data_IF_432159976191
#
_entry.id   IF_432159976191
#
_cell.length_a   1.000
_cell.length_b   1.000
_cell.length_c   1.000
_cell.angle_alpha   90.00
_cell.angle_beta   90.00
_cell.angle_gamma   90.00
#
_symmetry.space_group_name_H-M   'P 1'
#
loop_
_entity.id
_entity.type
_entity.pdbx_description
1 polymer ?
#
# COMPACT_ATOMS: atom_id res chain seq x y z
N UNK A 1 11.45 -23.87 -24.40
CA UNK A 1 11.50 -22.38 -25.07
C UNK A 1 11.25 -20.79 -24.38
N UNK A 2 9.89 -20.96 -23.72
CA UNK A 2 9.69 -19.89 -23.10
C UNK A 2 10.44 -19.37 -22.37
N UNK A 3 11.18 -19.78 -21.32
CA UNK A 3 12.23 -19.84 -20.08
C UNK A 3 13.85 -19.29 -20.89
N UNK A 4 14.33 -19.59 -22.04
CA UNK A 4 15.40 -18.97 -22.51
C UNK A 4 15.14 -17.97 -22.96
N UNK A 5 13.52 -17.38 -23.62
CA UNK A 5 13.45 -15.96 -23.92
C UNK A 5 13.40 -14.96 -23.42
N UNK A 6 13.10 -15.68 -21.87
CA UNK A 6 13.00 -14.79 -20.50
C UNK A 6 14.32 -14.44 -20.41
N UNK A 7 15.14 -14.86 -19.97
CA UNK A 7 16.76 -14.94 -19.87
C UNK A 7 17.67 -13.76 -20.74
N UNK A 8 17.38 -14.27 -21.91
CA UNK A 8 17.61 -12.88 -23.23
C UNK A 8 17.03 -11.55 -22.76
N UNK A 9 15.64 -11.33 -22.66
CA UNK A 9 15.41 -10.26 -22.33
C UNK A 9 15.97 -9.59 -21.24
N UNK A 10 16.46 -10.12 -19.94
CA UNK A 10 16.82 -10.38 -18.58
C UNK A 10 18.69 -9.49 -19.00
N UNK A 11 18.97 -9.87 -20.10
CA UNK A 11 20.45 -9.07 -20.18
C UNK A 11 20.97 -8.21 -20.47
N UNK A 12 20.10 -7.80 -21.71
CA UNK A 12 20.05 -6.29 -22.08
C UNK A 12 19.67 -5.35 -21.76
N UNK A 13 18.69 -5.40 -20.45
CA UNK A 13 17.65 -4.17 -19.69
C UNK A 13 18.56 -3.19 -18.84
N UNK A 14 18.93 -1.98 -19.08
CA UNK A 14 19.63 -1.36 -17.97
C UNK A 14 19.38 -1.76 -16.66
N UNK A 15 18.49 -2.28 -15.97
CA UNK A 15 18.64 -2.97 -14.40
C UNK A 15 20.12 -4.17 -14.39
N UNK A 16 20.65 -4.31 -15.44
CA UNK A 16 21.99 -5.20 -15.58
C UNK A 16 22.98 -4.58 -15.37
N UNK A 17 22.90 -3.55 -15.76
CA UNK A 17 24.18 -2.44 -15.67
C UNK A 17 23.94 -1.56 -14.22
N UNK A 18 22.85 -1.74 -13.58
CA UNK A 18 22.85 -1.12 -11.77
C UNK A 18 23.28 -2.02 -10.81
N UNK A 19 22.36 -3.29 -10.83
CA UNK A 19 22.41 -4.19 -9.69
C UNK A 19 22.41 -5.57 -10.17
N UNK A 20 23.42 -6.08 -9.93
CA UNK A 20 23.04 -8.04 -10.11
C UNK A 20 21.55 -8.80 -9.54
N UNK A 21 21.24 -9.45 -10.93
CA UNK A 21 19.83 -9.68 -10.24
C UNK A 21 19.80 -10.34 -8.62
N UNK A 22 20.82 -11.83 -8.54
CA UNK A 22 20.67 -12.00 -7.01
C UNK A 22 20.48 -11.19 -5.85
N UNK A 23 21.89 -9.80 -6.13
CA UNK A 23 21.70 -9.19 -5.54
C UNK A 23 20.00 -8.14 -5.11
N UNK A 24 19.47 -7.64 -6.10
CA UNK A 24 18.49 -6.74 -6.36
C UNK A 24 17.25 -8.25 -5.69
N UNK A 25 17.15 -9.16 -6.04
CA UNK A 25 16.28 -10.17 -5.26
C UNK A 25 16.48 -10.41 -3.42
N UNK A 26 17.91 -10.24 -3.27
CA UNK A 26 18.33 -10.97 -1.94
C UNK A 26 17.48 -8.98 -0.99
N UNK A 27 18.05 -7.91 -1.61
CA UNK A 27 17.39 -6.74 -1.17
C UNK A 27 16.08 -6.51 -0.90
N UNK A 28 15.35 -7.30 -1.87
CA UNK A 28 13.65 -6.96 -1.78
C UNK A 28 13.22 -7.91 -0.59
N UNK A 29 13.92 -8.74 -0.97
CA UNK A 29 13.62 -10.14 0.64
C UNK A 29 13.77 -9.92 1.57
N UNK A 30 14.64 -8.91 2.06
CA UNK A 30 15.10 -8.44 3.25
C UNK A 30 14.80 -6.91 3.74
N UNK A 31 14.24 -6.41 2.38
CA UNK A 31 14.49 -5.23 3.03
C UNK A 31 12.82 -5.06 3.57
N UNK A 32 13.19 -4.18 5.25
CA UNK A 32 11.98 -3.75 6.39
C UNK A 32 11.61 -2.15 6.63
N UNK A 33 10.61 -1.66 6.10
CA UNK A 33 10.55 -0.30 5.98
C UNK A 33 10.40 0.50 7.47
N UNK A 34 9.76 -0.67 8.55
CA UNK A 34 9.27 -0.26 10.02
C UNK A 34 9.79 -1.64 10.88
N UNK A 35 10.69 -0.73 12.03
CA UNK A 35 10.84 -1.56 13.04
C UNK A 35 10.06 -2.45 13.77
N UNK A 36 10.13 -3.70 13.73
CA UNK A 36 9.27 -4.97 13.94
C UNK A 36 9.42 -5.01 15.57
N UNK A 37 10.30 -4.32 16.02
CA UNK A 37 10.10 -4.63 18.07
C UNK A 37 8.91 -3.79 18.48
N UNK A 38 8.38 -3.08 17.44
CA UNK A 38 7.25 -1.83 17.66
C UNK A 38 5.90 -2.60 17.33
N UNK A 39 5.73 -3.68 16.71
CA UNK A 39 4.46 -4.60 16.09
C UNK A 39 3.86 -5.54 17.05
N UNK A 40 3.04 -4.96 17.78
CA UNK A 40 2.13 -5.56 18.48
C UNK A 40 1.40 -6.62 17.87
N UNK A 41 1.53 -7.64 18.49
CA UNK A 41 0.76 -8.86 18.43
C UNK A 41 -0.90 -8.76 17.62
N UNK A 42 -1.57 -9.84 17.01
CA UNK A 42 -2.29 -10.05 16.01
C UNK A 42 -3.39 -9.82 17.80
N UNK A 43 -4.62 -9.14 17.84
CA UNK A 43 -5.74 -8.95 18.52
C UNK A 43 -5.15 -8.18 20.16
N UNK A 44 -3.87 -7.66 19.84
CA UNK A 44 -3.76 -7.04 21.42
C UNK A 44 -3.84 -5.54 20.85
N UNK A 45 -4.59 -4.60 22.24
CA UNK A 45 -5.05 -3.20 22.24
C UNK A 45 -3.56 -2.41 21.06
N UNK A 46 -3.85 -1.99 20.49
CA UNK A 46 -3.11 -1.13 19.53
C UNK A 46 -2.20 -2.00 18.27
N UNK A 47 -2.61 -3.06 18.07
CA UNK A 47 -2.69 -3.52 16.68
C UNK A 47 -2.29 -3.30 15.72
N UNK A 48 -2.03 -2.64 14.67
CA UNK A 48 -1.86 -2.51 13.52
C UNK A 48 -1.35 -3.10 12.31
N UNK A 49 -2.00 -3.12 11.55
CA UNK A 49 -2.71 -4.11 10.44
C UNK A 49 -1.41 -3.37 9.17
N UNK A 50 -1.61 -2.43 8.93
CA UNK A 50 -0.13 -1.75 8.37
C UNK A 50 1.00 -1.16 8.67
N UNK A 51 1.28 -1.98 10.28
CA UNK A 51 2.81 -1.40 10.64
C UNK A 51 3.97 -1.23 9.72
N UNK A 52 3.98 -2.06 9.22
CA UNK A 52 5.44 -2.69 8.28
C UNK A 52 5.47 -1.24 7.36
N UNK A 53 4.47 -0.85 6.99
CA UNK A 53 4.27 0.13 5.64
C UNK A 53 4.13 1.48 6.29
N UNK A 54 3.43 1.62 7.45
CA UNK A 54 2.90 2.89 8.27
C UNK A 54 4.21 4.26 8.04
N UNK A 55 5.45 3.90 8.12
CA UNK A 55 5.87 5.10 8.40
C UNK A 55 5.93 6.02 6.51
N UNK A 56 6.17 5.23 5.69
CA UNK A 56 5.78 5.28 3.99
C UNK A 56 4.24 6.06 4.11
N UNK A 57 3.48 5.39 4.22
CA UNK A 57 2.02 5.83 4.55
C UNK A 57 1.78 7.38 5.07
N UNK A 58 2.26 7.26 5.91
CA UNK A 58 2.80 8.85 6.86
C UNK A 58 3.13 9.90 5.96
N UNK A 59 4.34 9.77 5.61
CA UNK A 59 5.49 10.57 5.13
C UNK A 59 4.71 10.77 3.63
N UNK A 60 3.88 10.04 3.42
CA UNK A 60 2.69 10.65 1.94
C UNK A 60 1.55 10.60 1.84
N UNK A 61 1.35 10.90 3.05
CA UNK A 61 0.34 11.61 3.46
C UNK A 61 0.09 12.80 4.31
N UNK A 62 1.69 13.48 4.31
CA UNK A 62 2.40 14.45 4.96
C UNK A 62 1.26 15.75 4.46
N UNK A 63 1.20 16.65 5.17
CA UNK A 63 0.84 18.07 5.25
C UNK A 63 1.40 19.02 4.48
N UNK A 64 2.85 19.01 4.26
CA UNK A 64 3.78 19.59 4.09
C UNK A 64 3.48 19.41 2.28
N UNK A 65 3.46 17.96 1.71
CA UNK A 65 3.41 17.59 0.48
C UNK A 65 2.16 18.14 -0.01
N UNK A 66 1.18 18.66 0.61
CA UNK A 66 0.08 19.43 -0.31
C UNK A 66 0.02 20.35 -0.45
N UNK A 67 -0.65 20.44 -1.81
CA UNK A 67 -0.54 21.49 -2.76
C UNK A 67 -1.96 22.76 -2.32
N UNK A 68 -1.80 23.46 -2.03
CA UNK A 68 -2.98 24.57 -1.02
C UNK A 68 -3.95 25.29 -2.08
N UNK A 69 -3.99 25.18 -2.90
CA UNK A 69 -4.69 26.10 -3.70
C UNK A 69 -5.62 26.14 -4.76
N UNK A 70 -5.86 24.36 -4.74
CA UNK A 70 -7.20 23.97 -5.65
C UNK A 70 -8.47 24.02 -4.88
N UNK A 71 -9.75 24.28 -5.75
CA UNK A 71 -11.07 24.27 -5.01
C UNK A 71 -11.60 22.90 -5.45
N UNK A 72 -11.03 22.53 -6.20
CA UNK A 72 -12.05 21.03 -6.87
C UNK A 72 -11.24 19.83 -6.48
N UNK A 73 -11.70 18.86 -5.37
CA UNK A 73 -11.35 17.62 -4.84
C UNK A 73 -12.34 16.59 -5.01
N UNK A 74 -12.00 15.79 -5.35
CA UNK A 74 -12.36 14.44 -5.64
C UNK A 74 -12.26 12.71 -4.93
N UNK A 75 -13.33 12.25 -4.23
CA UNK A 75 -12.49 11.62 -3.54
C UNK A 75 -12.80 10.19 -4.51
N UNK A 76 -12.30 8.89 -4.43
CA UNK A 76 -12.55 7.55 -5.57
C UNK A 76 -11.73 6.45 -4.79
N UNK A 77 -11.65 5.16 -5.30
CA UNK A 77 -11.15 3.98 -4.88
C UNK A 77 -10.09 3.69 -6.08
N UNK A 78 -8.89 3.56 -5.60
CA UNK A 78 -8.36 2.71 -6.24
C UNK A 78 -8.14 1.37 -5.51
N UNK A 79 -7.25 0.46 -6.86
CA UNK A 79 -7.42 -0.98 -6.53
C UNK A 79 -5.46 -1.37 -6.69
N UNK A 80 -5.23 -1.84 -5.38
CA UNK A 80 -3.95 -2.56 -5.83
C UNK A 80 -4.15 -4.13 -6.21
N UNK A 81 -4.11 -5.05 -7.09
CA UNK A 81 -3.46 -5.90 -7.51
C UNK A 81 -2.11 -6.39 -6.52
N UNK A 82 -3.36 -7.81 -5.64
CA UNK A 82 -2.33 -8.14 -4.99
C UNK A 82 -2.79 -10.01 -5.40
N UNK A 83 -1.63 -10.81 -5.13
CA UNK A 83 -2.50 -12.16 -5.18
C UNK A 83 -1.63 -13.05 -3.72
N UNK A 84 -1.88 -12.99 -2.53
CA UNK A 84 -1.71 -13.17 -1.45
C UNK A 84 -2.18 -13.59 -0.12
N UNK A 85 -1.30 -14.00 1.12
CA UNK A 85 -1.95 -14.21 2.24
C UNK A 85 -2.35 -13.32 3.28
N UNK A 86 -2.88 -12.19 2.80
CA UNK A 86 -3.20 -10.87 3.76
C UNK A 86 -4.88 -10.45 4.06
N UNK A 87 -5.06 -10.22 5.36
CA UNK A 87 -6.50 -10.06 5.87
C UNK A 87 -6.95 -8.55 5.28
N UNK A 88 -5.92 -7.77 4.60
CA UNK A 88 -6.73 -6.50 4.23
C UNK A 88 -6.87 -6.64 2.74
N UNK A 89 -6.83 -8.04 2.21
CA UNK A 89 -7.46 -8.65 0.87
C UNK A 89 -9.21 -8.14 0.89
N UNK A 90 -9.54 -7.43 0.40
CA UNK A 90 -11.05 -6.91 -0.28
C UNK A 90 -11.68 -7.64 -1.37
N UNK A 91 -12.55 -8.60 -1.44
CA UNK A 91 -13.16 -9.01 -2.08
C UNK A 91 -14.41 -7.97 -3.05
N UNK A 92 -14.13 -7.88 -4.56
CA UNK A 92 -14.99 -6.75 -5.10
C UNK A 92 -15.25 -7.43 -6.59
N UNK A 93 -16.86 -8.22 -6.41
CA UNK A 93 -17.61 -8.93 -7.75
C UNK A 93 -17.16 -8.17 -9.16
N UNK A 94 -17.49 -7.15 -9.25
CA UNK A 94 -17.72 -5.92 -10.20
C UNK A 94 -16.20 -5.56 -10.78
N UNK A 95 -15.21 -5.42 -10.46
CA UNK A 95 -14.09 -5.25 -10.77
C UNK A 95 -12.92 -6.28 -11.74
N UNK A 96 -12.35 -5.63 -12.59
CA UNK A 96 -11.58 -7.13 -13.24
C UNK A 96 -10.93 -8.09 -12.26
N UNK A 97 -10.09 -7.34 -11.05
CA UNK A 97 -9.60 -7.51 -10.03
C UNK A 97 -10.35 -7.90 -9.22
N UNK A 98 -10.68 -9.09 -8.71
CA UNK A 98 -11.45 -9.43 -7.84
C UNK A 98 -11.03 -9.25 -6.59
N UNK A 99 -10.20 -9.95 -6.23
CA UNK A 99 -9.55 -9.77 -4.74
C UNK A 99 -7.77 -8.89 -4.66
N UNK A 100 -8.47 -7.88 -3.66
CA UNK A 100 -6.97 -7.28 -3.71
C UNK A 100 -7.07 -6.14 -2.58
N UNK A 101 -5.78 -5.28 -2.62
CA UNK A 101 -6.43 -3.89 -1.40
C UNK A 101 -7.03 -2.89 -2.05
N UNK A 102 -7.69 -2.50 -1.25
CA UNK A 102 -9.02 -1.50 -1.53
C UNK A 102 -8.30 -0.04 -0.85
N UNK A 103 -8.05 1.44 -1.74
CA UNK A 103 -7.28 2.44 -1.06
C UNK A 103 -8.35 3.62 -1.35
N UNK A 104 -8.12 4.38 -0.27
CA UNK A 104 -8.99 5.28 -0.88
C UNK A 104 -8.93 6.56 -1.04
N UNK A 105 -8.96 7.66 -2.14
CA UNK A 105 -7.86 8.61 -2.15
C UNK A 105 -8.51 9.57 -2.52
N UNK A 106 -8.02 10.73 -1.95
CA UNK A 106 -8.55 12.57 -2.40
C UNK A 106 -7.40 13.18 -3.47
N UNK A 107 -7.95 13.18 -4.68
CA UNK A 107 -7.18 13.99 -5.19
C UNK A 107 -7.52 15.14 -5.92
N UNK A 108 -6.64 16.19 -6.58
CA UNK A 108 -6.96 17.23 -7.23
C UNK A 108 -7.66 17.00 -8.63
N UNK A 109 -9.25 17.27 -8.93
CA UNK A 109 -9.80 16.73 -10.17
C UNK A 109 -8.89 17.57 -11.44
N UNK A 110 -8.37 18.66 -11.55
CA UNK A 110 -7.84 19.23 -12.66
C UNK A 110 -5.88 18.65 -13.08
N UNK A 111 -5.07 18.22 -12.24
CA UNK A 111 -4.28 17.78 -12.27
C UNK A 111 -3.81 16.33 -12.17
N UNK A 112 -4.66 16.00 -10.76
CA UNK A 112 -4.82 14.01 -10.66
C UNK A 112 -3.46 14.13 -9.91
N UNK A 113 -3.48 15.27 -8.58
CA UNK A 113 -2.33 15.10 -7.76
C UNK A 113 -3.19 14.44 -6.47
N UNK A 114 -2.76 13.49 -6.03
CA UNK A 114 -3.47 12.89 -4.57
C UNK A 114 -2.70 13.58 -3.64
N UNK A 115 -3.88 13.87 -2.85
CA UNK A 115 -3.82 14.98 -1.72
C UNK A 115 -3.21 14.62 -0.40
N UNK A 116 -4.13 13.18 -0.13
CA UNK A 116 -4.31 12.23 0.85
C UNK A 116 -5.09 10.71 -0.15
N UNK A 117 -4.46 9.52 0.87
CA UNK A 117 -4.91 8.39 0.99
C UNK A 117 -5.01 7.42 2.18
N UNK A 118 -5.81 6.47 2.14
CA UNK A 118 -6.10 5.39 3.27
C UNK A 118 -6.50 4.59 2.69
N UNK A 119 -5.84 3.42 3.03
CA UNK A 119 -5.98 1.81 2.69
C UNK A 119 -7.15 1.05 3.69
N UNK A 120 -7.58 0.49 3.26
CA UNK A 120 -9.04 -0.43 3.94
C UNK A 120 -8.57 -1.04 4.78
N UNK A 121 -8.59 -1.27 5.77
CA UNK A 121 -7.89 -2.11 6.81
C UNK A 121 -9.01 -3.50 7.14
N UNK A 122 -10.17 -3.23 6.36
CA UNK A 122 -11.25 -3.97 7.37
C UNK A 122 -12.08 -3.50 8.11
N UNK A 123 -12.87 -4.32 8.69
CA UNK A 123 -14.00 -3.83 10.10
C UNK A 123 -12.90 -4.31 11.52
N UNK A 124 -12.60 -3.20 11.61
CA UNK A 124 -12.06 -3.02 12.99
C UNK A 124 -13.13 -3.43 14.72
N UNK A 125 -12.73 -4.04 15.11
CA UNK A 125 -13.32 -4.54 16.53
C UNK A 125 -13.91 -3.28 17.28
N UNK A 126 -14.71 -2.47 16.87
CA UNK A 126 -15.38 -1.26 17.83
C UNK A 126 -16.77 -2.12 18.92
N UNK A 127 -15.63 -2.15 19.94
CA UNK A 127 -16.00 -2.83 21.51
C UNK A 127 -17.51 -1.40 21.52
N UNK A 128 -18.63 -2.36 21.36
CA UNK A 128 -20.22 -1.34 21.46
C UNK A 128 -19.91 -0.69 22.75
N UNK A 129 -19.07 -0.99 23.41
CA UNK A 129 -19.10 -0.74 25.25
C UNK A 129 -18.31 0.93 25.50
N UNK A 130 -18.02 1.58 24.53
CA UNK A 130 -17.41 2.84 24.55
C UNK A 130 -18.62 3.86 24.47
N UNK A 131 -19.40 4.13 25.62
CA UNK A 131 -20.26 5.00 25.09
C UNK A 131 -19.74 6.34 24.39
N UNK A 132 -20.44 7.23 23.69
CA UNK A 132 -20.59 8.43 23.12
C UNK A 132 -19.95 9.49 24.31
N UNK A 133 -18.18 9.91 24.24
CA UNK A 133 -18.20 11.28 24.18
C UNK A 133 -17.49 12.14 23.62
N UNK A 134 -17.76 12.83 22.70
CA UNK A 134 -17.85 13.97 21.81
C UNK A 134 -16.73 13.67 20.65
#
# INVERSE_FOLDING_TARGET
MKAKEQEAFSQSSIRSKCIDRKEAQKVTETSNINDNGTNSSRGQFGHDKLHKVRPSVSLLNDPILRLRTFIILIIDEYIIAFKGRTSLNQRMPMTPIKRSHKVRYLAYCNIGYIQKFEIYRGKEICDDNTNILK
#
